data_IF_174661761403
#
_entry.id   IF_174661761403
#
_cell.length_a   1.000
_cell.length_b   1.000
_cell.length_c   1.000
_cell.angle_alpha   90.00
_cell.angle_beta   90.00
_cell.angle_gamma   90.00
#
_symmetry.space_group_name_H-M   'P 1'
#
loop_
_entity.id
_entity.type
_entity.pdbx_description
1 polymer ?
#
# COMPACT_ATOMS: atom_id res chain seq x y z
N UNK A 1 -18.13 23.53 5.53
CA UNK A 1 -16.92 23.95 5.71
C UNK A 1 -16.03 23.62 6.84
N UNK A 2 -14.73 22.73 6.50
CA UNK A 2 -14.17 22.44 7.80
C UNK A 2 -14.02 23.17 9.01
N UNK A 3 -13.80 22.62 10.28
CA UNK A 3 -13.26 23.37 11.35
C UNK A 3 -12.09 23.87 11.37
N UNK A 4 -11.09 23.15 10.37
CA UNK A 4 -9.80 23.36 10.39
C UNK A 4 -9.68 24.33 9.40
N UNK A 5 -10.89 24.96 8.70
CA UNK A 5 -10.28 25.88 7.50
C UNK A 5 -9.36 26.51 8.13
N UNK A 6 -9.45 28.00 8.98
CA UNK A 6 -9.02 29.13 9.28
C UNK A 6 -7.30 28.58 9.32
N UNK A 7 -6.77 27.51 9.60
CA UNK A 7 -5.41 27.21 9.24
C UNK A 7 -4.77 27.11 8.51
N UNK A 8 -5.50 26.38 7.22
CA UNK A 8 -5.45 26.18 5.94
C UNK A 8 -5.21 27.58 5.35
N UNK A 9 -6.07 28.57 5.34
CA UNK A 9 -6.20 30.01 5.15
C UNK A 9 -4.98 30.43 5.77
N UNK A 10 -4.92 30.50 6.62
CA UNK A 10 -3.57 31.21 7.20
C UNK A 10 -2.45 30.82 6.73
N UNK A 11 -2.11 29.44 6.46
CA UNK A 11 -0.91 28.64 5.64
C UNK A 11 -1.09 29.38 4.33
N UNK A 12 -2.04 29.24 3.42
CA UNK A 12 -2.17 30.14 1.97
C UNK A 12 -1.56 31.18 1.91
N UNK A 13 -2.10 31.98 2.82
CA UNK A 13 -1.66 33.12 2.86
C UNK A 13 -0.05 33.64 3.70
N UNK A 14 0.74 32.90 4.09
CA UNK A 14 2.21 33.13 4.08
C UNK A 14 2.75 33.19 3.34
N UNK A 15 3.42 34.51 3.23
CA UNK A 15 4.49 35.33 2.64
C UNK A 15 6.33 34.38 2.93
N UNK A 16 6.04 33.16 3.49
CA UNK A 16 7.59 32.13 3.44
C UNK A 16 7.13 30.90 2.87
N UNK A 17 8.12 30.11 3.24
CA UNK A 17 8.50 28.80 2.39
C UNK A 17 8.11 27.74 3.89
N UNK A 18 8.58 28.38 4.79
CA UNK A 18 8.25 27.52 6.38
C UNK A 18 8.44 28.12 6.77
N UNK A 19 7.42 27.25 7.94
CA UNK A 19 6.80 28.06 8.99
C UNK A 19 6.29 27.23 10.38
N UNK A 20 7.42 27.16 11.38
CA UNK A 20 6.58 26.44 12.97
C UNK A 20 5.60 27.08 13.91
N UNK A 21 4.97 26.36 13.91
CA UNK A 21 3.31 26.57 15.16
C UNK A 21 3.92 25.74 15.81
N UNK A 22 3.42 26.17 17.31
CA UNK A 22 3.05 26.23 18.53
C UNK A 22 1.72 25.28 18.57
N UNK A 23 1.09 24.34 19.47
CA UNK A 23 -0.37 24.11 18.75
C UNK A 23 -0.67 25.10 19.43
N UNK A 24 -0.59 26.18 20.78
CA UNK A 24 -1.52 27.00 21.19
C UNK A 24 -1.93 28.14 20.11
N UNK A 25 -0.35 28.68 19.47
CA UNK A 25 -1.22 28.98 18.20
C UNK A 25 -2.00 28.58 17.29
N UNK A 26 -1.96 27.14 16.94
CA UNK A 26 -2.91 26.71 16.48
C UNK A 26 -3.97 26.92 16.71
N UNK A 27 -4.58 26.71 17.78
CA UNK A 27 -5.35 26.61 18.90
C UNK A 27 -5.95 27.93 18.50
N UNK A 28 -5.54 29.07 18.82
CA UNK A 28 -5.73 30.45 19.00
C UNK A 28 -6.26 30.81 17.05
N UNK A 29 -5.88 30.29 16.09
CA UNK A 29 -6.16 29.99 14.71
C UNK A 29 -7.33 29.72 14.51
N UNK A 30 -7.40 28.25 14.94
CA UNK A 30 -8.88 27.55 14.68
C UNK A 30 -10.17 27.91 15.90
N UNK A 31 -9.81 28.81 17.02
CA UNK A 31 -10.89 29.48 17.98
C UNK A 31 -11.26 28.48 18.68
N UNK A 32 -10.68 27.40 18.75
CA UNK A 32 -10.94 25.83 19.38
C UNK A 32 -9.50 24.97 19.84
N UNK A 33 -10.03 24.36 21.43
CA UNK A 33 -8.40 23.56 21.28
C UNK A 33 -8.55 22.09 21.21
N UNK A 34 -7.23 22.04 20.68
CA UNK A 34 -6.92 20.99 19.32
C UNK A 34 -7.21 19.75 20.01
N UNK A 35 -8.29 18.85 19.60
CA UNK A 35 -8.28 17.40 20.07
C UNK A 35 -7.16 17.03 20.83
N UNK A 36 -7.63 16.20 22.18
CA UNK A 36 -6.10 15.80 22.61
C UNK A 36 -5.57 14.63 22.08
N UNK A 37 -6.00 13.94 20.75
CA UNK A 37 -5.45 12.78 19.77
C UNK A 37 -4.35 13.65 19.03
N UNK A 38 -4.37 15.23 18.89
CA UNK A 38 -3.26 15.72 17.82
C UNK A 38 -2.25 16.24 19.10
N UNK A 39 -2.37 15.93 20.39
CA UNK A 39 -1.13 15.69 21.40
C UNK A 39 -0.65 14.60 21.61
N UNK A 40 -1.18 13.17 21.09
CA UNK A 40 -0.66 11.94 21.35
C UNK A 40 -0.30 11.43 20.05
N UNK A 41 -1.08 11.58 19.00
CA UNK A 41 -1.04 10.65 17.83
C UNK A 41 -0.44 11.56 16.73
N UNK A 42 0.97 11.05 16.20
CA UNK A 42 1.53 11.33 14.93
C UNK A 42 0.97 11.76 13.86
N UNK A 43 0.13 10.57 13.64
CA UNK A 43 -1.15 10.42 12.59
C UNK A 43 -2.19 11.58 12.22
N UNK A 44 -2.67 12.20 13.49
CA UNK A 44 -3.01 13.80 13.54
C UNK A 44 -2.62 14.71 12.44
N UNK A 45 -1.32 15.10 12.28
CA UNK A 45 -0.39 16.06 11.66
C UNK A 45 0.16 15.31 10.68
N UNK A 46 -0.17 14.09 10.12
CA UNK A 46 0.27 13.49 8.63
C UNK A 46 -0.38 14.40 7.96
N UNK A 47 0.36 14.27 6.44
CA UNK A 47 0.32 14.89 5.06
C UNK A 47 -0.85 13.48 4.42
N UNK A 48 -2.33 13.11 5.01
CA UNK A 48 -2.44 12.07 4.34
C UNK A 48 -4.13 12.64 4.27
N UNK A 49 -4.41 12.14 3.01
CA UNK A 49 -5.81 12.74 2.05
C UNK A 49 -6.91 11.90 2.45
N UNK A 50 -6.77 10.73 3.21
CA UNK A 50 -7.65 9.12 2.52
C UNK A 50 -8.84 9.30 3.65
N UNK A 51 -9.42 10.33 3.98
CA UNK A 51 -10.82 10.50 4.95
C UNK A 51 -11.09 12.33 4.81
N UNK A 52 -12.55 11.93 4.82
CA UNK A 52 -13.14 13.40 4.86
C UNK A 52 -13.02 13.84 6.41
N UNK A 53 -12.38 15.09 6.72
CA UNK A 53 -12.34 15.85 8.12
C UNK A 53 -11.07 15.26 8.31
N UNK A 54 -9.96 14.62 8.04
CA UNK A 54 -8.67 14.64 8.63
C UNK A 54 -8.40 16.55 7.80
N UNK A 55 -7.69 16.24 9.09
CA UNK A 55 -7.09 18.02 9.19
C UNK A 55 -5.79 18.16 7.99
N UNK A 56 -4.75 16.83 7.76
CA UNK A 56 -3.48 16.72 6.52
C UNK A 56 -3.95 17.01 5.36
N UNK A 57 -5.65 16.92 4.93
CA UNK A 57 -6.28 17.39 3.62
C UNK A 57 -5.87 18.66 3.78
N UNK A 58 -6.42 19.92 4.35
CA UNK A 58 -6.50 20.97 4.36
C UNK A 58 -5.09 22.48 3.97
N UNK A 59 -4.16 21.86 5.06
CA UNK A 59 -2.84 22.07 4.89
C UNK A 59 -2.24 21.87 3.29
N UNK A 60 -2.65 20.62 2.69
CA UNK A 60 -2.14 20.13 1.15
C UNK A 60 -2.65 20.74 0.53
N UNK A 61 -3.97 21.11 0.65
CA UNK A 61 -4.76 21.71 -0.32
C UNK A 61 -4.37 23.51 -0.49
N UNK A 62 -3.91 23.84 0.66
CA UNK A 62 -3.11 25.33 0.78
C UNK A 62 -1.78 25.26 0.13
N UNK A 63 -1.25 24.36 -0.30
CA UNK A 63 0.02 23.96 -0.98
C UNK A 63 1.06 24.14 0.47
N UNK A 64 1.13 23.15 0.91
CA UNK A 64 1.63 23.01 2.73
C UNK A 64 1.63 21.35 2.90
N UNK A 65 3.10 21.38 2.98
CA UNK A 65 3.00 19.90 4.37
C UNK A 65 3.92 19.53 5.21
N UNK A 66 3.21 19.09 6.06
CA UNK A 66 3.84 18.85 7.50
C UNK A 66 5.50 18.08 7.43
N UNK A 67 6.60 18.86 8.09
CA UNK A 67 7.90 18.50 7.49
C UNK A 67 8.71 18.15 9.24
N UNK A 68 8.06 18.70 10.07
CA UNK A 68 8.77 18.24 11.53
C UNK A 68 7.45 18.18 12.69
N UNK A 69 7.54 17.62 13.24
CA UNK A 69 6.93 17.29 14.55
C UNK A 69 7.56 16.86 15.94
N UNK A 70 7.14 18.05 16.93
CA UNK A 70 7.92 17.67 18.28
C UNK A 70 6.60 17.83 19.12
N UNK A 71 5.80 16.21 19.53
CA UNK A 71 4.70 16.57 20.28
C UNK A 71 5.13 16.55 21.77
N UNK A 72 6.02 16.35 22.48
CA UNK A 72 7.16 16.86 23.64
C UNK A 72 7.05 18.55 24.17
N UNK A 73 7.90 19.38 23.04
CA UNK A 73 7.73 20.64 22.79
C UNK A 73 6.18 21.63 22.44
N UNK A 74 5.20 20.79 21.57
CA UNK A 74 4.26 21.14 20.79
C UNK A 74 4.30 21.67 20.22
N UNK A 75 5.18 21.40 19.49
CA UNK A 75 5.36 22.65 17.46
C UNK A 75 5.25 21.71 16.80
N UNK A 76 5.13 22.14 15.19
CA UNK A 76 4.54 21.18 13.96
C UNK A 76 4.84 22.45 13.28
N UNK A 77 6.04 22.01 12.14
CA UNK A 77 6.84 22.86 11.20
C UNK A 77 6.14 22.11 9.95
N UNK A 78 5.63 23.35 8.65
CA UNK A 78 4.79 23.39 7.43
C UNK A 78 5.98 23.44 6.47
N UNK A 79 6.27 23.48 5.57
CA UNK A 79 6.77 24.06 4.31
C UNK A 79 5.53 24.27 3.27
N UNK A 80 6.03 24.93 2.50
CA UNK A 80 5.37 25.09 1.55
C UNK A 80 5.46 23.65 0.45
N UNK A 81 4.20 23.01 0.14
CA UNK A 81 4.23 21.80 -0.79
C UNK A 81 3.93 22.64 -2.25
N UNK A 82 5.47 23.00 -2.47
CA UNK A 82 5.57 23.68 -3.44
C UNK A 82 4.92 22.85 -4.55
N UNK A 83 3.32 23.01 -4.75
CA UNK A 83 3.29 22.96 -6.56
C UNK A 83 3.83 23.78 -7.40
N UNK A 84 5.37 23.39 -7.08
CA UNK A 84 5.98 23.19 -8.95
C UNK A 84 6.27 22.06 -9.28
N UNK A 85 5.90 22.57 -10.39
CA UNK A 85 6.33 21.06 -11.21
C UNK A 85 7.51 21.00 -11.12
N UNK A 86 7.97 19.58 -10.05
CA UNK A 86 9.68 19.13 -9.90
C UNK A 86 9.79 19.47 -11.45
N UNK A 87 11.03 20.07 -11.38
CA UNK A 87 11.60 20.27 -12.85
C UNK A 87 12.18 18.87 -13.10
N UNK A 88 11.84 17.78 -13.24
CA UNK A 88 12.65 16.88 -13.63
C UNK A 88 14.23 17.15 -13.06
N UNK A 89 15.02 18.30 -13.73
CA UNK A 89 16.13 18.67 -13.71
C UNK A 89 16.31 18.89 -11.83
N UNK A 90 15.27 18.98 -11.25
CA UNK A 90 15.37 19.03 -9.74
C UNK A 90 15.79 17.27 -9.02
N UNK A 91 15.25 16.57 -9.66
CA UNK A 91 15.92 15.11 -9.33
C UNK A 91 16.64 14.44 -9.94
N UNK A 92 17.52 15.28 -10.82
CA UNK A 92 19.13 14.86 -11.02
C UNK A 92 20.21 14.75 -10.12
N UNK A 93 20.37 13.45 -9.82
CA UNK A 93 20.84 13.08 -8.97
C UNK A 93 22.68 13.85 -8.27
N UNK A 94 22.76 14.47 -7.45
CA UNK A 94 23.99 15.71 -7.35
C UNK A 94 25.25 14.64 -6.56
N UNK A 95 24.78 13.69 -5.83
CA UNK A 95 26.14 12.74 -4.88
C UNK A 95 26.10 11.55 -5.42
N UNK A 96 27.13 10.84 -5.14
CA UNK A 96 27.54 9.49 -4.78
C UNK A 96 27.10 8.98 -3.92
N UNK A 97 25.71 8.72 -3.77
CA UNK A 97 25.35 8.08 -1.89
C UNK A 97 25.88 6.54 -2.26
N UNK A 98 26.35 5.91 -0.90
CA UNK A 98 26.54 4.75 -1.40
C UNK A 98 25.02 3.87 -1.20
N UNK A 99 24.95 2.71 -2.17
CA UNK A 99 24.10 2.18 -2.32
C UNK A 99 24.02 1.40 -0.62
N UNK A 100 24.24 0.88 0.37
CA UNK A 100 24.23 0.52 1.50
C UNK A 100 23.57 1.55 2.22
N UNK A 101 23.87 2.79 2.31
CA UNK A 101 23.71 4.15 3.14
C UNK A 101 22.13 4.04 2.45
N UNK A 102 21.77 4.15 1.20
CA UNK A 102 20.83 4.82 0.76
C UNK A 102 19.50 3.77 0.62
N UNK A 103 20.11 2.21 1.07
CA UNK A 103 19.08 1.25 1.39
C UNK A 103 18.47 1.45 2.88
N UNK A 104 19.52 1.74 3.94
CA UNK A 104 19.24 1.81 5.12
C UNK A 104 18.22 3.12 5.57
N UNK A 105 18.55 4.08 4.47
CA UNK A 105 17.61 5.21 4.35
C UNK A 105 16.13 5.23 3.84
N UNK A 106 16.32 4.06 3.30
CA UNK A 106 14.94 3.87 2.13
C UNK A 106 13.84 2.61 3.09
N UNK A 107 14.87 2.00 4.41
CA UNK A 107 14.32 1.82 5.13
C UNK A 107 14.27 0.25 5.01
N UNK A 108 15.20 -0.71 3.99
CA UNK A 108 15.62 -1.48 3.73
C UNK A 108 16.60 -2.74 4.28
N UNK A 109 16.51 -3.49 5.13
CA UNK A 109 17.68 -4.41 5.45
C UNK A 109 18.61 -5.04 5.16
N UNK A 110 19.91 -4.71 5.13
CA UNK A 110 21.41 -4.55 4.80
C UNK A 110 22.29 -5.56 5.44
N UNK A 111 21.89 -6.46 6.16
CA UNK A 111 22.29 -7.77 6.84
C UNK A 111 23.05 -8.75 6.03
N UNK A 112 22.70 -8.84 4.97
CA UNK A 112 23.24 -10.24 4.14
C UNK A 112 24.68 -9.89 3.48
N UNK A 113 24.40 -8.06 3.17
CA UNK A 113 25.74 -7.47 2.98
C UNK A 113 27.23 -7.84 3.86
N UNK A 114 27.21 -8.27 4.93
CA UNK A 114 28.09 -8.05 5.91
C UNK A 114 28.80 -9.94 5.46
N UNK A 115 28.26 -10.58 4.75
CA UNK A 115 28.00 -12.43 4.10
C UNK A 115 28.53 -11.96 2.75
N UNK A 116 29.48 -13.14 2.83
CA UNK A 116 29.84 -13.84 1.51
C UNK A 116 28.62 -14.83 1.05
N UNK A 117 29.18 -15.35 -0.16
CA UNK A 117 27.32 -16.76 -0.64
C UNK A 117 27.78 -18.00 0.11
N UNK A 118 29.00 -17.86 0.79
CA UNK A 118 29.22 -19.31 1.65
C UNK A 118 29.08 -18.86 2.83
N UNK A 119 28.46 -17.40 3.15
CA UNK A 119 28.07 -17.25 4.63
C UNK A 119 29.44 -16.35 5.68
N UNK A 120 30.31 -16.64 5.04
CA UNK A 120 31.79 -15.91 5.59
C UNK A 120 31.59 -14.23 5.82
N UNK A 121 32.49 -14.03 6.63
CA UNK A 121 31.91 -12.06 7.15
C UNK A 121 33.08 -11.42 5.86
N UNK A 122 32.32 -10.57 5.19
CA UNK A 122 32.70 -9.54 4.41
C UNK A 122 33.62 -8.61 4.79
N UNK A 123 34.65 -8.21 4.69
CA UNK A 123 35.66 -7.01 5.09
C UNK A 123 34.91 -5.93 4.83
N UNK A 124 34.80 -5.39 3.15
CA UNK A 124 34.52 -4.21 2.49
C UNK A 124 33.07 -4.54 2.34
N UNK A 125 32.20 -4.66 3.46
CA UNK A 125 30.49 -5.40 3.02
C UNK A 125 29.57 -3.99 2.37
N UNK A 126 30.25 -2.56 2.72
CA UNK A 126 29.44 -1.62 2.58
C UNK A 126 29.42 -1.42 0.56
N UNK A 127 30.08 -2.39 0.05
CA UNK A 127 30.93 -2.66 -1.28
C UNK A 127 30.64 -3.82 -1.72
N UNK A 128 30.05 -4.81 -1.10
CA UNK A 128 29.63 -5.81 -1.82
C UNK A 128 29.23 -6.31 -2.88
N UNK A 129 30.23 -7.15 -4.02
CA UNK A 129 30.00 -7.08 -5.19
C UNK A 129 28.69 -7.94 -5.60
N UNK A 130 28.21 -8.73 -4.44
CA UNK A 130 27.18 -9.46 -4.91
C UNK A 130 26.05 -8.64 -4.77
N UNK A 131 25.58 -7.78 -4.39
CA UNK A 131 24.68 -6.38 -4.26
C UNK A 131 24.92 -5.37 -4.94
N UNK A 132 26.31 -4.57 -5.02
CA UNK A 132 26.31 -3.40 -5.36
C UNK A 132 25.64 -3.03 -7.19
N UNK A 133 25.56 -3.98 -7.66
CA UNK A 133 24.86 -4.36 -9.01
C UNK A 133 23.92 -4.46 -9.92
N UNK A 134 22.60 -4.56 -8.25
CA UNK A 134 21.81 -4.82 -8.36
C UNK A 134 20.79 -3.60 -8.98
N UNK A 135 19.90 -4.07 -9.46
CA UNK A 135 18.84 -2.89 -10.42
C UNK A 135 17.63 -2.70 -9.34
N UNK A 136 17.55 -3.50 -8.27
CA UNK A 136 16.52 -3.84 -7.48
C UNK A 136 16.51 -4.16 -6.25
N UNK A 137 16.26 -3.86 -4.71
CA UNK A 137 16.47 -4.34 -3.85
C UNK A 137 15.13 -4.86 -2.82
N UNK A 138 14.69 -5.47 -1.70
CA UNK A 138 13.63 -5.94 -1.22
C UNK A 138 12.88 -7.22 -1.70
N UNK A 139 11.39 -6.97 -1.23
CA UNK A 139 11.02 -8.17 -0.96
C UNK A 139 9.65 -8.24 -1.15
N UNK A 140 8.53 -8.77 -1.51
CA UNK A 140 7.11 -8.35 -1.16
C UNK A 140 6.59 -8.28 0.27
N UNK A 141 7.53 -8.76 1.16
CA UNK A 141 7.44 -8.59 2.19
C UNK A 141 7.61 -6.82 2.74
N UNK A 142 8.74 -6.43 2.38
CA UNK A 142 9.35 -5.77 3.20
C UNK A 142 9.02 -4.10 2.04
N UNK A 143 8.43 -4.14 0.61
CA UNK A 143 8.58 -3.94 -0.52
C UNK A 143 10.02 -3.49 -1.18
N UNK A 144 9.74 -2.91 -2.26
CA UNK A 144 10.29 -2.58 -3.38
C UNK A 144 11.04 -1.36 -3.25
N UNK A 145 12.93 -1.11 -3.60
CA UNK A 145 13.81 0.01 -3.87
C UNK A 145 13.81 -0.11 -5.36
N UNK A 146 13.56 0.51 -6.08
CA UNK A 146 13.65 -0.32 -7.71
C UNK A 146 15.31 1.42 -8.05
N UNK A 147 16.29 0.86 -8.84
CA UNK A 147 17.04 1.42 -9.27
C UNK A 147 16.92 2.06 -10.88
N UNK A 148 16.12 3.47 -10.89
CA UNK A 148 16.06 4.47 -12.29
C UNK A 148 17.23 4.64 -12.78
N UNK A 149 17.31 5.01 -13.96
CA UNK A 149 18.01 6.27 -14.97
C UNK A 149 17.54 6.95 -14.57
N UNK A 150 18.23 8.19 -14.00
CA UNK A 150 17.29 9.57 -14.47
C UNK A 150 16.75 10.25 -15.68
N UNK A 151 17.63 9.17 -16.73
CA UNK A 151 17.57 10.01 -18.25
C UNK A 151 16.09 9.22 -18.51
N UNK A 152 15.22 8.33 -17.61
CA UNK A 152 14.18 7.63 -18.40
C UNK A 152 13.16 8.25 -17.66
N UNK A 153 13.14 9.12 -17.00
CA UNK A 153 12.22 9.63 -16.17
C UNK A 153 11.56 11.16 -17.55
N UNK A 154 10.75 11.02 -17.47
CA UNK A 154 9.82 12.10 -17.58
C UNK A 154 8.74 13.19 -17.37
N UNK A 155 8.01 13.61 -18.07
CA UNK A 155 6.95 14.61 -17.21
C UNK A 155 5.84 14.04 -18.26
N UNK A 156 4.69 13.55 -17.84
CA UNK A 156 3.07 13.07 -18.16
C UNK A 156 2.61 14.45 -18.66
N UNK A 157 1.54 14.35 -19.69
CA UNK A 157 0.46 15.49 -19.96
C UNK A 157 0.15 16.30 -18.89
N UNK A 158 -0.46 15.22 -17.66
CA UNK A 158 -0.68 15.78 -16.51
C UNK A 158 0.29 17.05 -15.61
N UNK A 159 1.51 16.84 -15.80
CA UNK A 159 2.63 17.30 -15.24
C UNK A 159 3.36 16.51 -14.08
N UNK A 160 3.22 15.17 -13.96
CA UNK A 160 3.28 14.51 -13.06
C UNK A 160 5.32 13.64 -13.48
N UNK A 161 5.94 13.51 -12.78
CA UNK A 161 6.90 12.96 -13.34
C UNK A 161 6.87 11.39 -13.29
N UNK A 162 7.51 10.98 -14.13
CA UNK A 162 6.71 9.03 -14.43
C UNK A 162 8.47 8.44 -14.97
N UNK A 163 8.39 7.46 -14.76
CA UNK A 163 9.09 6.02 -15.01
C UNK A 163 8.32 5.84 -16.20
N UNK A 164 8.15 5.68 -17.56
CA UNK A 164 7.42 5.40 -19.03
C UNK A 164 8.70 4.31 -19.40
N UNK A 165 8.23 2.86 -19.51
CA UNK A 165 9.21 2.19 -20.00
C UNK A 165 8.79 0.31 -19.79
N UNK A 166 9.49 -0.21 -20.32
CA UNK A 166 9.76 -1.77 -20.28
C UNK A 166 11.09 -2.22 -20.02
N UNK A 167 11.07 -2.86 -19.11
CA UNK A 167 12.34 -3.52 -18.25
C UNK A 167 12.26 -4.82 -19.02
N UNK A 168 11.27 -5.41 -19.24
CA UNK A 168 11.22 -7.34 -19.40
C UNK A 168 11.93 -6.91 -21.42
N UNK A 169 11.72 -5.97 -22.10
CA UNK A 169 12.05 -5.92 -23.21
C UNK A 169 13.96 -5.94 -23.55
N UNK A 170 14.25 -5.28 -21.88
CA UNK A 170 15.84 -5.08 -21.74
C UNK A 170 16.06 -6.31 -21.58
N UNK A 171 15.55 -7.00 -20.69
CA UNK A 171 15.71 -8.83 -20.70
C UNK A 171 16.47 -9.49 -21.54
N UNK A 172 15.44 -9.53 -22.54
CA UNK A 172 15.30 -10.03 -23.49
C UNK A 172 16.13 -10.10 -24.38
N UNK A 173 16.16 -8.70 -25.13
CA UNK A 173 17.68 -8.26 -25.70
C UNK A 173 18.90 -8.83 -25.21
N UNK A 174 18.93 -8.75 -23.96
CA UNK A 174 20.63 -9.56 -23.02
C UNK A 174 20.02 -10.64 -23.03
N UNK A 175 18.90 -11.39 -23.07
CA UNK A 175 19.18 -13.15 -22.54
C UNK A 175 19.17 -13.16 -24.07
N UNK A 176 19.20 -12.59 -25.35
CA UNK A 176 19.30 -13.07 -27.22
C UNK A 176 20.99 -13.30 -27.09
N UNK A 177 21.50 -12.26 -26.65
CA UNK A 177 22.65 -11.53 -26.70
C UNK A 177 23.66 -13.19 -25.93
N UNK A 178 23.38 -13.39 -24.88
CA UNK A 178 23.52 -14.73 -23.62
C UNK A 178 23.17 -15.79 -24.58
N UNK A 179 22.90 -15.91 -25.37
CA UNK A 179 22.20 -17.12 -26.05
C UNK A 179 22.97 -17.61 -27.20
N UNK A 180 23.36 -16.24 -27.76
CA UNK A 180 24.02 -16.42 -29.36
C UNK A 180 25.59 -16.52 -28.96
N UNK A 181 25.38 -17.70 -29.59
CA UNK A 181 26.78 -18.50 -29.47
C UNK A 181 28.01 -17.80 -30.41
N UNK A 182 27.79 -17.16 -31.38
CA UNK A 182 28.66 -16.41 -32.19
C UNK A 182 29.46 -14.72 -31.60
N UNK A 183 28.72 -14.60 -30.51
CA UNK A 183 29.45 -13.22 -29.63
C UNK A 183 30.61 -13.73 -28.69
N UNK A 184 31.25 -13.39 -28.57
CA UNK A 184 32.32 -13.19 -27.60
C UNK A 184 31.95 -13.88 -25.97
N UNK A 185 32.47 -14.92 -25.35
CA UNK A 185 31.86 -15.54 -24.24
C UNK A 185 32.02 -14.75 -22.96
N UNK A 186 32.98 -13.96 -22.81
CA UNK A 186 32.88 -12.55 -21.88
C UNK A 186 31.73 -11.93 -22.07
N UNK A 187 31.24 -11.65 -23.55
CA UNK A 187 30.27 -10.59 -23.54
C UNK A 187 29.07 -11.26 -23.44
N UNK A 188 28.45 -12.79 -23.66
CA UNK A 188 27.24 -13.61 -23.43
C UNK A 188 27.60 -14.03 -21.98
N UNK A 189 28.21 -13.65 -20.98
CA UNK A 189 28.55 -14.19 -19.68
C UNK A 189 28.05 -12.68 -18.56
N UNK A 190 28.30 -11.20 -19.26
CA UNK A 190 28.03 -10.23 -19.14
C UNK A 190 26.42 -10.23 -19.25
N UNK A 191 26.07 -10.28 -20.36
CA UNK A 191 25.22 -10.34 -21.00
C UNK A 191 23.62 -11.23 -19.95
N UNK A 192 23.79 -11.98 -19.38
CA UNK A 192 23.35 -13.32 -19.02
C UNK A 192 23.11 -12.61 -17.25
N UNK A 193 24.22 -11.75 -17.13
CA UNK A 193 24.48 -11.74 -15.43
C UNK A 193 23.45 -10.25 -15.40
N UNK A 194 23.46 -9.33 -16.79
CA UNK A 194 22.28 -8.17 -17.16
C UNK A 194 20.92 -8.40 -16.72
N UNK A 195 20.42 -9.58 -17.72
CA UNK A 195 19.55 -10.20 -18.02
C UNK A 195 18.55 -10.14 -16.68
N UNK A 196 19.19 -10.95 -15.71
CA UNK A 196 18.94 -11.61 -14.57
C UNK A 196 18.90 -10.25 -13.79
N UNK A 197 19.60 -9.14 -13.75
CA UNK A 197 18.98 -8.09 -13.15
C UNK A 197 18.13 -7.44 -13.33
N UNK A 198 17.69 -7.06 -15.05
CA UNK A 198 16.57 -6.62 -15.53
C UNK A 198 15.06 -7.42 -15.16
N UNK A 199 15.47 -9.16 -15.38
CA UNK A 199 14.04 -9.18 -14.86
C UNK A 199 13.80 -9.33 -13.61
N UNK A 200 15.00 -8.94 -12.43
CA UNK A 200 14.75 -9.19 -10.89
C UNK A 200 13.76 -7.48 -10.63
N UNK A 201 14.14 -6.67 -11.83
CA UNK A 201 13.42 -5.09 -11.68
C UNK A 201 12.21 -5.76 -12.27
N UNK A 202 11.60 -6.29 -13.51
CA UNK A 202 10.64 -6.24 -14.44
C UNK A 202 9.82 -7.24 -12.74
N UNK A 203 10.13 -8.10 -12.51
CA UNK A 203 8.87 -8.80 -11.51
C UNK A 203 8.95 -8.21 -9.92
N UNK A 204 10.47 -7.46 -9.55
CA UNK A 204 9.77 -5.96 -8.34
C UNK A 204 8.61 -5.05 -9.23
N UNK A 205 8.59 -5.02 -9.93
CA UNK A 205 7.30 -3.37 -10.56
C UNK A 205 6.74 -4.13 -10.83
N UNK A 206 6.54 -5.92 -11.65
CA UNK A 206 5.29 -6.37 -11.72
C UNK A 206 4.77 -6.47 -10.14
N UNK A 207 5.17 -6.65 -9.11
CA UNK A 207 4.47 -7.31 -8.29
C UNK A 207 4.63 -6.15 -6.96
N UNK A 208 5.11 -5.06 -7.73
CA UNK A 208 4.43 -3.89 -6.80
C UNK A 208 3.28 -3.31 -7.31
N UNK A 209 3.10 -3.34 -8.68
CA UNK A 209 1.62 -3.07 -9.29
C UNK A 209 0.89 -4.05 -9.22
N UNK A 210 0.84 -5.35 -8.80
CA UNK A 210 0.02 -6.28 -8.44
C UNK A 210 -0.89 -6.51 -7.26
N UNK A 211 0.24 -5.97 -6.31
CA UNK A 211 0.13 -5.80 -4.88
C UNK A 211 -0.44 -4.34 -4.31
N UNK A 212 -0.31 -3.47 -5.18
CA UNK A 212 -0.25 -2.07 -4.77
C UNK A 212 0.77 -1.55 -3.89
N UNK A 213 2.18 -2.10 -4.10
CA UNK A 213 3.17 -1.92 -2.67
C UNK A 213 3.13 -0.53 -3.12
N UNK A 214 4.07 0.25 -2.38
CA UNK A 214 4.51 2.10 -2.49
C UNK A 214 5.99 0.62 -3.00
N UNK A 215 6.82 1.77 -3.43
CA UNK A 215 7.96 1.63 -4.18
C UNK A 215 8.98 2.97 -3.71
N UNK A 216 10.05 2.15 -3.33
CA UNK A 216 11.31 3.71 -3.40
C UNK A 216 12.36 3.47 -4.25
N UNK A 217 12.51 5.12 -4.87
CA UNK A 217 13.48 5.08 -6.17
C UNK A 217 14.43 5.68 -5.45
N UNK A 218 15.85 5.02 -6.07
CA UNK A 218 17.00 5.27 -6.34
C UNK A 218 17.30 5.81 -7.45
N UNK A 219 17.57 7.12 -8.11
CA UNK A 219 18.48 7.49 -9.19
C UNK A 219 19.51 7.56 -9.43
N UNK A 220 19.93 7.08 -10.65
CA UNK A 220 20.93 7.23 -10.91
C UNK A 220 21.10 7.78 -12.43
N UNK A 221 22.51 8.71 -12.26
CA UNK A 221 23.14 9.06 -13.56
C UNK A 221 24.86 8.73 -13.72
N UNK A 222 24.91 8.32 -15.10
CA UNK A 222 26.14 8.21 -15.53
C UNK A 222 26.08 8.25 -17.22
N UNK A 223 27.32 7.15 -17.31
CA UNK A 223 27.34 6.23 -18.86
C UNK A 223 26.59 5.31 -18.62
N UNK A 224 25.66 5.48 -18.92
CA UNK A 224 24.22 4.16 -19.79
C UNK A 224 25.08 3.93 -21.00
N UNK A 225 25.27 2.19 -21.21
CA UNK A 225 25.06 1.62 -22.46
C UNK A 225 23.82 1.86 -23.18
N UNK A 226 23.88 1.98 -25.02
CA UNK A 226 22.59 2.25 -25.42
C UNK A 226 22.22 0.98 -25.93
N UNK A 227 21.16 0.49 -26.25
CA UNK A 227 20.38 -0.75 -26.19
C UNK A 227 21.53 -1.95 -27.71
N UNK A 228 22.01 -1.05 -28.58
CA UNK A 228 23.02 -1.43 -29.76
C UNK A 228 24.09 -1.61 -29.10
N UNK A 229 24.52 -1.31 -27.69
CA UNK A 229 25.96 -1.69 -26.61
C UNK A 229 25.44 -2.48 -25.52
N UNK A 230 24.53 -3.34 -25.59
CA UNK A 230 24.35 -4.33 -24.98
C UNK A 230 25.22 -5.44 -24.95
N UNK A 231 26.02 -6.08 -23.80
CA UNK A 231 26.76 -6.91 -23.21
C UNK A 231 28.56 -6.59 -23.83
N UNK A 232 28.32 -5.35 -24.48
CA UNK A 232 29.55 -5.43 -24.80
C UNK A 232 30.65 -4.52 -24.36
N UNK A 233 30.05 -3.77 -22.70
CA UNK A 233 30.36 -3.17 -21.45
C UNK A 233 29.31 -2.92 -20.35
N UNK A 234 29.46 -2.78 -19.79
CA UNK A 234 28.85 -1.92 -18.06
C UNK A 234 28.57 -0.91 -18.24
N UNK A 235 27.25 -0.78 -18.27
CA UNK A 235 27.11 0.45 -17.97
C UNK A 235 27.84 1.50 -16.17
N UNK A 236 28.30 2.92 -15.86
CA UNK A 236 28.65 3.36 -15.10
C UNK A 236 27.73 4.27 -14.32
N UNK A 237 27.67 4.44 -12.99
CA UNK A 237 27.01 5.08 -11.98
C UNK A 237 27.86 6.10 -11.60
N UNK A 238 27.87 7.53 -12.15
CA UNK A 238 28.43 8.57 -11.75
C UNK A 238 27.76 9.21 -10.50
N UNK A 239 26.94 9.39 -10.25
CA UNK A 239 26.05 9.73 -9.15
C UNK A 239 24.65 9.24 -9.15
N UNK A 240 24.65 8.86 -7.57
CA UNK A 240 23.10 8.04 -7.26
C UNK A 240 22.46 8.77 -6.36
N UNK A 241 21.43 8.94 -6.44
CA UNK A 241 20.76 9.55 -4.62
C UNK A 241 18.98 8.96 -4.50
N UNK A 242 18.91 8.67 -3.20
CA UNK A 242 17.36 7.90 -2.72
C UNK A 242 16.49 9.42 -3.01
N UNK A 243 15.72 9.15 -3.86
CA UNK A 243 14.21 9.94 -3.83
C UNK A 243 13.56 10.20 -2.73
N UNK A 244 13.44 11.21 -2.11
CA UNK A 244 12.11 10.86 -1.00
C UNK A 244 11.10 10.86 -1.10
N UNK A 245 10.46 10.94 -2.21
CA UNK A 245 9.00 10.40 -2.39
C UNK A 245 8.99 9.42 -2.32
N UNK A 246 7.32 8.64 -2.22
CA UNK A 246 7.11 7.61 -2.73
C UNK A 246 6.61 7.23 -4.25
N UNK A 247 6.95 6.12 -4.26
CA UNK A 247 5.89 6.39 -6.13
C UNK A 247 5.67 4.38 -6.28
N UNK A 248 4.80 4.61 -7.02
CA UNK A 248 3.53 3.89 -7.48
C UNK A 248 3.18 3.26 -8.87
N UNK A 249 3.43 1.68 -9.23
CA UNK A 249 3.15 1.32 -10.59
C UNK A 249 1.87 1.41 -10.68
N UNK A 250 1.46 2.43 -11.46
CA UNK A 250 0.07 2.89 -12.21
C UNK A 250 -0.63 2.26 -13.42
N UNK A 251 0.35 0.92 -14.07
CA UNK A 251 -0.03 0.52 -15.26
C UNK A 251 0.97 -0.52 -15.16
N UNK A 252 0.72 -1.78 -15.97
CA UNK A 252 1.87 -2.78 -15.67
C UNK A 252 1.29 -3.94 -17.12
N UNK A 253 1.80 -3.75 -18.72
CA UNK A 253 0.66 -5.01 -19.39
C UNK A 253 1.28 -6.47 -18.94
N UNK A 254 1.06 -7.35 -18.77
CA UNK A 254 1.41 -8.54 -18.22
C UNK A 254 2.13 -9.62 -19.05
N UNK A 255 1.61 -9.02 -20.39
CA UNK A 255 2.03 -9.89 -21.68
C UNK A 255 3.33 -9.14 -22.75
N UNK A 256 3.68 -7.63 -22.60
CA UNK A 256 4.62 -6.65 -23.03
C UNK A 256 5.57 -6.76 -21.88
N UNK A 257 5.40 -6.19 -20.87
CA UNK A 257 6.54 -5.46 -19.72
C UNK A 257 6.14 -4.18 -19.50
N UNK A 258 5.12 -3.66 -20.37
CA UNK A 258 5.62 -1.71 -20.69
C UNK A 258 4.54 -1.63 -19.48
N UNK A 259 5.61 -0.57 -18.89
CA UNK A 259 4.78 -0.11 -17.22
C UNK A 259 5.13 1.67 -17.15
N UNK A 260 4.25 1.97 -16.26
CA UNK A 260 4.38 3.44 -15.69
C UNK A 260 3.90 2.96 -14.15
N UNK A 261 5.14 4.05 -13.75
CA UNK A 261 5.35 4.17 -12.43
C UNK A 261 5.43 6.19 -12.15
N UNK A 262 4.77 6.28 -11.27
CA UNK A 262 4.27 7.82 -11.16
C UNK A 262 5.02 7.96 -9.73
N UNK A 263 5.43 9.13 -9.60
CA UNK A 263 6.15 9.38 -8.19
C UNK A 263 5.04 10.19 -7.62
N UNK A 264 4.72 10.26 -6.46
CA UNK A 264 4.13 11.18 -5.38
C UNK A 264 2.49 11.98 -5.57
N UNK A 265 2.22 10.42 -6.41
CA UNK A 265 1.20 10.18 -7.07
C UNK A 265 0.24 8.99 -6.96
N UNK A 266 -0.72 8.66 -5.70
CA UNK A 266 -0.98 7.02 -6.03
C UNK A 266 -2.36 7.12 -7.25
N UNK A 267 -2.33 5.75 -7.51
CA UNK A 267 -3.26 5.62 -8.74
C UNK A 267 -4.62 5.98 -8.34
N UNK A 268 -5.45 6.65 -8.88
CA UNK A 268 -6.50 6.81 -9.18
C UNK A 268 -7.80 5.60 -9.13
N UNK A 269 -8.76 5.25 -8.67
CA UNK A 269 -9.66 4.37 -8.76
C UNK A 269 -10.52 4.47 -9.96
N UNK A 270 -10.83 3.88 -10.78
CA UNK A 270 -11.81 3.90 -11.69
C UNK A 270 -13.13 3.24 -11.22
N UNK A 271 -14.22 4.40 -10.73
CA UNK A 271 -15.67 3.35 -10.44
C UNK A 271 -15.93 2.92 -9.48
N UNK A 272 -16.20 4.01 -8.58
CA UNK A 272 -17.01 3.82 -7.14
C UNK A 272 -18.44 5.14 -7.23
N UNK A 273 -18.85 4.72 -7.97
CA UNK A 273 -20.66 5.49 -8.04
C UNK A 273 -20.70 4.50 -6.65
N UNK A 274 -21.92 5.45 -5.87
CA UNK A 274 -22.75 5.60 -4.25
C UNK A 274 -23.20 4.06 -4.00
N UNK A 275 -24.17 3.78 -5.11
CA UNK A 275 -24.23 2.44 -5.05
C UNK A 275 -24.66 1.39 -5.87
N UNK A 276 -22.96 0.49 -5.40
CA UNK A 276 -22.55 -0.33 -5.04
C UNK A 276 -22.87 -1.53 -6.05
N UNK A 277 -23.26 -1.37 -7.65
CA UNK A 277 -23.57 -2.44 -8.22
C UNK A 277 -22.28 -2.47 -9.17
N UNK A 278 -21.95 -3.82 -9.67
CA UNK A 278 -21.02 -3.67 -11.10
C UNK A 278 -21.71 -4.76 -11.64
N UNK A 279 -21.82 -4.51 -12.92
CA UNK A 279 -22.60 -5.72 -14.27
C UNK A 279 -21.45 -6.71 -14.43
N UNK A 280 -22.01 -7.67 -14.04
CA UNK A 280 -21.26 -8.93 -14.52
C UNK A 280 -21.00 -9.18 -16.42
N UNK A 281 -20.10 -9.22 -17.24
CA UNK A 281 -19.56 -9.16 -18.45
C UNK A 281 -18.50 -10.50 -18.59
N UNK A 282 -20.11 -10.97 -19.34
CA UNK A 282 -19.01 -12.39 -19.72
C UNK A 282 -17.65 -12.26 -20.52
N UNK A 283 -17.27 -11.56 -21.10
CA UNK A 283 -16.89 -11.26 -22.26
C UNK A 283 -15.24 -10.45 -21.53
N UNK A 284 -15.35 -10.63 -20.33
CA UNK A 284 -14.16 -9.74 -19.59
C UNK A 284 -12.48 -10.05 -20.00
N UNK A 285 -11.55 -9.16 -20.52
CA UNK A 285 -10.13 -9.30 -20.74
C UNK A 285 -9.51 -9.57 -19.38
N UNK A 286 -8.39 -10.29 -19.38
CA UNK A 286 -7.48 -10.74 -18.84
C UNK A 286 -6.99 -9.61 -17.96
N UNK A 287 -6.95 -7.90 -18.46
CA UNK A 287 -6.68 -6.86 -17.42
C UNK A 287 -7.84 -6.26 -16.64
N UNK A 288 -9.47 -7.35 -16.55
CA UNK A 288 -10.35 -7.08 -15.99
C UNK A 288 -10.50 -8.37 -15.03
N UNK A 289 -9.79 -9.10 -15.21
CA UNK A 289 -9.66 -10.11 -14.14
C UNK A 289 -8.35 -9.87 -13.35
N UNK A 290 -7.22 -8.83 -13.26
CA UNK A 290 -6.09 -8.81 -12.63
C UNK A 290 -7.01 -7.00 -12.02
N UNK A 291 -7.55 -6.47 -12.58
CA UNK A 291 -7.84 -5.14 -12.05
C UNK A 291 -9.28 -5.75 -10.93
N UNK A 292 -9.78 -7.15 -11.38
CA UNK A 292 -10.72 -7.51 -9.79
C UNK A 292 -10.29 -7.98 -8.74
N UNK A 293 -9.04 -8.74 -8.81
CA UNK A 293 -8.20 -9.20 -7.52
C UNK A 293 -7.65 -7.91 -6.44
N UNK A 294 -7.18 -7.03 -7.31
CA UNK A 294 -6.42 -5.78 -6.75
C UNK A 294 -7.84 -4.96 -5.99
N UNK A 295 -9.07 -5.17 -6.73
CA UNK A 295 -10.13 -4.45 -6.04
C UNK A 295 -10.50 -5.15 -4.40
N UNK A 296 -10.21 -6.66 -4.82
CA UNK A 296 -11.27 -7.62 -3.98
C UNK A 296 -9.82 -7.44 -2.55
N UNK A 297 -8.51 -7.38 -3.15
CA UNK A 297 -7.69 -6.89 -2.13
C UNK A 297 -7.71 -5.99 -1.13
N UNK A 298 -8.06 -4.68 -2.07
CA UNK A 298 -8.10 -3.61 -1.11
C UNK A 298 -9.43 -3.30 -0.86
N UNK A 299 -10.46 -3.67 -1.17
CA UNK A 299 -11.55 -3.78 -0.53
C UNK A 299 -11.95 -4.83 0.98
N UNK A 300 -10.93 -5.82 1.04
CA UNK A 300 -10.99 -6.51 2.22
C UNK A 300 -10.23 -5.93 3.08
N UNK A 301 -9.45 -5.45 3.04
CA UNK A 301 -8.75 -4.09 4.22
C UNK A 301 -9.52 -2.87 4.21
N UNK A 302 -10.11 -2.37 3.36
CA UNK A 302 -11.16 -1.58 4.21
C UNK A 302 -12.05 -1.79 4.59
N UNK A 303 -12.89 -3.01 4.17
CA UNK A 303 -13.67 -3.61 4.82
C UNK A 303 -13.89 -3.94 6.54
N UNK A 304 -12.19 -4.82 6.32
CA UNK A 304 -12.41 -4.84 7.98
C UNK A 304 -11.65 -3.58 8.65
N UNK A 305 -11.10 -2.46 7.92
CA UNK A 305 -10.45 -1.23 9.01
C UNK A 305 -12.39 -0.83 9.05
N UNK A 306 -13.12 -0.86 8.39
CA UNK A 306 -14.41 0.21 8.65
C UNK A 306 -15.16 -0.62 9.43
N UNK A 307 -15.32 -2.02 9.74
CA UNK A 307 -15.61 -3.32 10.93
C UNK A 307 -15.13 -2.67 12.11
N UNK A 308 -13.76 -3.16 12.42
CA UNK A 308 -12.93 -2.40 13.35
C UNK A 308 -13.64 -0.77 13.72
N UNK A 309 -13.82 -0.25 13.05
CA UNK A 309 -14.59 1.24 13.53
C UNK A 309 -15.95 0.78 14.07
N UNK A 310 -16.75 0.27 13.32
CA UNK A 310 -18.07 0.15 13.70
C UNK A 310 -18.40 -0.66 14.89
N UNK A 311 -17.37 -1.90 14.87
CA UNK A 311 -18.23 -2.60 16.26
C UNK A 311 -16.81 -1.90 17.41
N UNK A 312 -16.27 -1.19 17.31
CA UNK A 312 -15.73 -0.44 18.26
C UNK A 312 -14.69 -0.91 19.10
N UNK A 313 -13.94 -1.77 17.78
CA UNK A 313 -12.79 -2.69 17.93
C UNK A 313 -13.50 -3.72 19.53
N UNK A 314 -14.38 -4.89 19.06
CA UNK A 314 -15.23 -5.32 19.95
C UNK A 314 -15.18 -6.68 19.27
N UNK A 315 -15.57 -7.98 19.14
CA UNK A 315 -16.16 -9.00 18.54
C UNK A 315 -17.43 -9.16 19.13
N UNK A 316 -18.61 -8.90 18.23
CA UNK A 316 -20.00 -8.99 17.60
C UNK A 316 -20.48 -10.40 19.11
N UNK A 317 -19.90 -11.24 19.20
CA UNK A 317 -20.14 -12.61 19.32
C UNK A 317 -20.11 -12.36 21.28
N UNK A 318 -19.11 -12.28 21.11
CA UNK A 318 -17.93 -12.35 22.32
C UNK A 318 -17.59 -11.23 23.17
N UNK A 319 -17.56 -10.17 22.93
CA UNK A 319 -16.89 -8.65 23.30
C UNK A 319 -15.37 -8.45 23.45
N UNK A 320 -14.69 -9.61 22.93
CA UNK A 320 -13.22 -9.40 23.12
C UNK A 320 -12.69 -8.13 22.18
N UNK A 321 -11.70 -7.82 22.78
CA UNK A 321 -11.53 -6.21 22.36
C UNK A 321 -9.69 -6.27 22.05
N UNK A 322 -9.38 -7.75 21.85
CA UNK A 322 -7.98 -8.27 21.48
C UNK A 322 -8.19 -7.84 20.03
N UNK A 323 -7.84 -6.86 19.18
CA UNK A 323 -7.86 -6.88 17.95
C UNK A 323 -7.20 -7.36 16.54
N UNK A 324 -5.88 -8.08 17.53
CA UNK A 324 -5.08 -8.99 16.44
C UNK A 324 -5.86 -10.44 16.49
N UNK A 325 -6.71 -10.56 17.54
CA UNK A 325 -8.01 -11.53 17.44
C UNK A 325 -9.48 -11.63 16.55
N UNK A 326 -9.26 -10.14 16.32
CA UNK A 326 -10.54 -9.88 15.28
C UNK A 326 -10.37 -10.11 14.21
N UNK A 327 -11.39 -10.79 13.65
CA UNK A 327 -11.61 -10.71 11.73
C UNK A 327 -12.84 -10.50 11.44
N UNK A 328 -12.42 -10.42 10.49
CA UNK A 328 -13.83 -9.59 9.33
C UNK A 328 -14.64 -10.59 8.74
N UNK A 329 -15.73 -11.01 8.85
CA UNK A 329 -16.42 -12.02 8.35
C UNK A 329 -17.54 -11.23 7.22
N UNK A 330 -17.47 -11.88 6.64
CA UNK A 330 -18.66 -11.32 5.57
C UNK A 330 -20.01 -12.70 6.08
N UNK A 331 -21.04 -11.89 5.86
CA UNK A 331 -22.43 -12.37 6.58
C UNK A 331 -23.00 -13.25 4.59
N UNK A 332 -22.73 -12.25 3.94
CA UNK A 332 -22.94 -13.06 2.28
C UNK A 332 -21.43 -13.15 1.85
N UNK A 333 -20.95 -14.75 1.54
CA UNK A 333 -19.54 -14.66 0.95
C UNK A 333 -19.60 -13.78 -0.55
N UNK A 334 -17.73 -13.44 -0.09
CA UNK A 334 -17.26 -12.98 -1.51
C UNK A 334 -17.92 -13.52 -2.79
N UNK A 335 -17.65 -14.85 -2.68
CA UNK A 335 -17.99 -15.95 -3.56
C UNK A 335 -19.26 -15.65 -4.58
N UNK A 336 -20.24 -15.22 -3.98
CA UNK A 336 -21.17 -15.57 -4.02
C UNK A 336 -21.63 -13.68 -4.52
N UNK A 337 -21.50 -12.35 -3.59
CA UNK A 337 -21.19 -11.38 -4.08
C UNK A 337 -20.08 -10.41 -3.60
N UNK A 338 -19.62 -9.50 -4.23
CA UNK A 338 -18.91 -8.78 -3.91
C UNK A 338 -19.15 -7.19 -3.31
N UNK A 339 -19.58 -7.66 -1.74
CA UNK A 339 -19.97 -6.83 -1.05
C UNK A 339 -19.03 -5.78 0.39
N UNK A 340 -18.87 -5.08 -0.11
CA UNK A 340 -17.44 -4.55 1.38
C UNK A 340 -18.30 -3.40 2.08
N UNK A 341 -19.94 -3.54 1.84
CA UNK A 341 -20.60 -2.89 3.13
C UNK A 341 -20.37 -3.23 4.23
N UNK A 342 -20.18 -2.46 5.54
CA UNK A 342 -20.44 -2.89 6.62
C UNK A 342 -21.67 -3.62 7.12
N UNK A 343 -22.98 -3.48 6.31
CA UNK A 343 -23.84 -4.36 6.56
C UNK A 343 -23.95 -5.87 6.28
N UNK A 344 -22.90 -6.05 5.38
CA UNK A 344 -22.50 -7.37 4.84
C UNK A 344 -21.60 -7.87 5.80
N UNK A 345 -21.26 -7.25 6.94
CA UNK A 345 -20.09 -7.73 7.80
C UNK A 345 -20.37 -7.62 9.12
N UNK A 346 -19.57 -8.99 9.90
CA UNK A 346 -19.66 -8.97 11.15
C UNK A 346 -18.08 -9.17 11.71
N UNK A 347 -18.06 -8.36 12.84
CA UNK A 347 -16.55 -8.03 14.12
C UNK A 347 -16.29 -9.97 14.27
N UNK A 348 -15.37 -10.32 14.03
CA UNK A 348 -15.65 -11.61 15.20
C UNK A 348 -14.16 -12.12 15.37
N UNK A 349 -14.34 -12.84 16.85
CA UNK A 349 -12.92 -13.34 16.99
C UNK A 349 -12.77 -14.27 15.90
N UNK A 350 -11.54 -14.80 16.10
CA UNK A 350 -10.82 -16.07 14.44
C UNK A 350 -11.53 -16.91 14.79
N UNK A 351 -11.78 -17.62 15.77
CA UNK A 351 -12.38 -18.72 16.35
C UNK A 351 -13.79 -18.78 16.24
N UNK A 352 -14.34 -17.89 16.94
CA UNK A 352 -15.88 -17.36 16.04
C UNK A 352 -16.11 -17.48 14.43
N UNK A 353 -15.30 -16.55 13.73
CA UNK A 353 -15.35 -16.65 12.47
C UNK A 353 -15.31 -18.07 11.76
N UNK A 354 -14.32 -18.68 12.38
CA UNK A 354 -14.55 -20.25 11.77
C UNK A 354 -15.49 -20.97 12.03
N UNK A 355 -16.04 -20.45 12.92
CA UNK A 355 -17.40 -21.41 13.68
C UNK A 355 -18.67 -20.98 12.36
N UNK A 356 -18.62 -19.89 12.31
CA UNK A 356 -19.36 -18.80 11.31
C UNK A 356 -19.36 -19.28 10.15
N UNK A 357 -18.28 -20.00 9.45
CA UNK A 357 -17.91 -20.05 8.50
C UNK A 357 -18.18 -21.74 8.07
N UNK A 358 -17.72 -22.54 9.23
CA UNK A 358 -18.39 -23.80 8.93
C UNK A 358 -20.00 -24.70 9.18
N UNK A 359 -20.83 -23.04 9.41
CA UNK A 359 -21.94 -23.65 9.74
C UNK A 359 -22.17 -24.19 10.89
N UNK A 360 -21.16 -23.69 11.99
CA UNK A 360 -21.59 -24.37 13.39
C UNK A 360 -21.93 -23.49 14.04
N UNK A 361 -21.88 -22.06 13.84
CA UNK A 361 -22.51 -20.76 14.57
C UNK A 361 -23.45 -20.08 13.53
N UNK A 362 -23.93 -18.80 13.93
CA UNK A 362 -25.14 -18.32 12.75
C UNK A 362 -25.46 -17.42 13.57
N UNK A 363 -25.93 -16.26 13.29
CA UNK A 363 -26.84 -15.31 13.65
C UNK A 363 -27.89 -14.88 12.68
N UNK A 364 -29.17 -14.97 13.86
CA UNK A 364 -29.97 -14.48 13.13
C UNK A 364 -30.58 -13.22 12.35
N UNK A 365 -31.56 -12.96 11.73
CA UNK A 365 -32.34 -11.64 11.43
C UNK A 365 -32.23 -10.55 12.89
N UNK A 366 -32.69 -11.59 13.63
CA UNK A 366 -32.91 -10.73 15.02
C UNK A 366 -31.53 -10.36 16.27
N UNK A 367 -30.81 -10.90 15.14
CA UNK A 367 -29.37 -10.84 15.44
C UNK A 367 -29.26 -11.71 17.22
N UNK A 368 -29.69 -12.53 16.95
CA UNK A 368 -29.49 -14.27 18.38
C UNK A 368 -28.61 -14.61 18.09
N UNK A 369 -27.49 -15.08 18.35
CA UNK A 369 -26.70 -15.85 17.78
C UNK A 369 -27.02 -17.13 18.41
N UNK A 370 -26.96 -18.48 17.09
CA UNK A 370 -26.62 -20.08 17.29
C UNK A 370 -26.37 -21.03 17.38
N UNK A 371 -25.90 -22.06 17.92
CA UNK A 371 -24.60 -22.23 17.81
C UNK A 371 -25.20 -24.22 17.68
N UNK A 372 -24.17 -25.08 17.18
CA UNK A 372 -24.48 -26.27 16.25
C UNK A 372 -24.66 -27.33 17.71
N UNK A 373 -25.96 -28.22 17.46
CA UNK A 373 -26.12 -29.15 18.38
C UNK A 373 -24.82 -29.79 18.77
N UNK A 374 -23.81 -29.92 17.50
CA UNK A 374 -22.96 -30.64 18.21
C UNK A 374 -21.51 -29.98 19.06
N UNK A 375 -22.05 -28.86 19.26
CA UNK A 375 -21.17 -28.03 20.00
C UNK A 375 -21.53 -27.88 21.99
N UNK A 376 -22.84 -28.83 22.07
CA UNK A 376 -23.34 -28.34 23.28
C UNK A 376 -22.42 -28.92 24.37
N UNK A 377 -21.76 -29.44 24.21
CA UNK A 377 -20.96 -29.76 25.18
C UNK A 377 -19.65 -29.16 25.02
N UNK A 378 -19.44 -28.16 24.71
CA UNK A 378 -18.76 -27.15 24.80
C UNK A 378 -18.59 -25.72 25.38
N UNK A 379 -17.23 -24.89 25.55
CA UNK A 379 -17.86 -23.58 26.21
C UNK A 379 -18.28 -22.69 24.86
N UNK A 380 -18.08 -23.07 23.94
CA UNK A 380 -18.86 -21.90 22.74
C UNK A 380 -20.70 -22.22 22.96
N UNK A 381 -21.18 -23.50 23.57
CA UNK A 381 -22.30 -23.45 23.84
C UNK A 381 -23.29 -22.10 24.74
N UNK A 382 -22.49 -21.03 25.86
CA UNK A 382 -22.55 -20.32 26.14
C UNK A 382 -23.18 -18.89 25.72
N UNK A 383 -22.77 -19.06 24.35
CA UNK A 383 -23.38 -17.90 23.36
C UNK A 383 -24.55 -18.07 22.93
N UNK A 384 -24.95 -19.61 22.84
CA UNK A 384 -26.39 -20.02 21.93
C UNK A 384 -27.48 -19.39 22.56
N UNK A 385 -28.26 -18.89 21.88
CA UNK A 385 -29.82 -18.26 22.11
C UNK A 385 -29.54 -16.53 22.89
N UNK A 386 -28.39 -16.09 22.77
CA UNK A 386 -28.12 -14.61 23.19
C UNK A 386 -27.81 -14.07 22.05
N UNK A 387 -28.56 -12.75 22.26
CA UNK A 387 -28.27 -11.49 21.25
C UNK A 387 -26.54 -11.14 21.53
N UNK A 388 -26.36 -10.37 20.04
CA UNK A 388 -24.99 -10.29 19.40
C UNK A 388 -24.36 -8.91 20.75
N UNK A 389 -23.60 -9.44 21.45
CA UNK A 389 -23.07 -8.42 22.44
C UNK A 389 -22.59 -7.11 22.06
N UNK A 390 -21.93 -7.10 20.57
CA UNK A 390 -21.47 -6.14 20.02
C UNK A 390 -22.42 -5.85 18.68
N UNK A 391 -22.97 -4.48 18.60
CA UNK A 391 -24.39 -4.17 17.67
C UNK A 391 -23.17 -2.48 17.28
N UNK A 392 -23.18 -2.06 15.30
CA UNK A 392 -23.31 -0.74 15.77
C UNK A 392 -23.81 -0.26 16.07
N UNK A 393 -23.67 1.20 16.46
CA UNK A 393 -24.43 2.14 16.75
C UNK A 393 -25.21 3.11 15.77
N UNK A 394 -24.28 2.72 14.79
CA UNK A 394 -25.22 3.67 13.49
C UNK A 394 -25.76 2.62 12.27
N UNK A 395 -27.07 2.72 12.39
CA UNK A 395 -28.06 1.96 11.81
C UNK A 395 -27.71 1.48 10.31
N UNK A 396 -26.94 2.61 9.77
CA UNK A 396 -26.38 2.40 7.89
C UNK A 396 -25.17 1.43 8.22
N UNK A 397 -24.36 0.87 9.76
CA UNK A 397 -23.10 -0.07 9.81
C UNK A 397 -23.79 -0.95 10.30
N UNK A 398 -25.43 -1.00 10.49
CA UNK A 398 -25.69 -2.24 11.46
C UNK A 398 -26.22 -3.60 9.98
N UNK A 399 -26.07 -4.98 10.61
CA UNK A 399 -26.11 -6.11 9.64
C UNK A 399 -27.23 -6.13 8.94
N UNK A 400 -27.19 -6.87 7.75
CA UNK A 400 -28.02 -6.93 7.03
C UNK A 400 -29.50 -7.52 7.80
N UNK A 401 -30.30 -7.19 7.91
CA UNK A 401 -31.25 -8.74 8.52
C UNK A 401 -31.60 -9.20 7.48
N UNK A 402 -31.44 -9.22 6.17
CA UNK A 402 -32.25 -10.23 4.77
C UNK A 402 -30.66 -11.20 4.87
N UNK A 403 -29.43 -10.72 4.81
CA UNK A 403 -28.46 -10.99 4.90
C UNK A 403 -28.24 -12.18 5.56
N UNK A 404 -28.78 -11.88 7.05
CA UNK A 404 -28.45 -12.58 8.40
C UNK A 404 -29.52 -14.09 8.34
N UNK A 405 -30.94 -13.58 7.80
CA UNK A 405 -32.08 -14.41 7.52
C UNK A 405 -31.46 -15.74 6.49
N UNK A 406 -30.59 -15.23 5.12
CA UNK A 406 -30.55 -16.10 4.33
C UNK A 406 -28.91 -16.73 5.06
N UNK A 407 -28.02 -16.35 5.99
CA UNK A 407 -27.07 -17.19 6.28
C UNK A 407 -27.60 -18.32 7.42
N UNK A 408 -28.89 -17.33 8.23
CA UNK A 408 -29.24 -18.70 8.87
C UNK A 408 -29.98 -19.42 8.78
N UNK A 409 -30.65 -19.79 7.41
CA UNK A 409 -30.72 -21.12 6.60
C UNK A 409 -30.22 -21.80 6.31
N UNK A 410 -28.99 -21.37 5.62
CA UNK A 410 -27.79 -22.12 5.53
C UNK A 410 -27.69 -23.32 6.89
N UNK A 411 -27.42 -22.47 7.76
CA UNK A 411 -26.86 -23.12 9.13
C UNK A 411 -28.07 -24.20 9.67
N UNK A 412 -29.48 -23.68 9.22
CA UNK A 412 -30.49 -24.92 9.84
C UNK A 412 -30.47 -25.91 8.97
N UNK A 413 -29.83 -25.50 7.63
CA UNK A 413 -29.93 -26.89 6.57
C UNK A 413 -28.67 -27.66 6.77
N UNK A 414 -27.89 -27.42 7.06
CA UNK A 414 -26.27 -27.84 7.51
C UNK A 414 -26.61 -28.57 8.58
N UNK A 415 -27.44 -27.82 9.88
CA UNK A 415 -27.95 -28.84 11.04
C UNK A 415 -29.19 -29.54 11.39
N UNK A 416 -29.75 -30.03 10.28
CA UNK A 416 -30.61 -30.31 10.22
C UNK A 416 -29.95 -32.14 9.46
N UNK A 417 -28.90 -31.89 8.74
CA UNK A 417 -28.30 -33.09 8.37
C UNK A 417 -27.66 -33.36 8.97
N UNK A 418 -27.05 -32.80 10.07
CA UNK A 418 -25.98 -33.58 11.16
C UNK A 418 -26.88 -34.17 12.30
#
# INVERSE_FOLDING_TARGET
MSKYAPLADYLRNLDRSEVTLSFDEIERLLGFRLPPTAGRFRPYWSNSGVKDGHPGRLWREAGWRQIRLDLTGRHVSFRRSEAMPFDLESLRPKTKGLLYELLQDAGFSVEEWHRTSNGDPVENYRSNPRFCYEWCFGSVSDGFALCFWYENLTTDPLGRIVFGGNVRETHDALLAIARDDTSDASMRLRAHDQAARAKALDDAIQESFRRGLVARVILCEGNRRRVDELGKGASSVARRQLDVAEWYVHAYDSRTGECLVVRDVEPEVPGVNADGDIEYDEDATYDEVQNRAIKTRRGQQRFRRQLLDAYRKSCAVTGSRVVELLEAAHIVPHSLLTDYSTRNGLLLRADIHTLFDLNLMSVDDRCVVHVSRTLANTDYWQYHGKYLKGIPDRSEDQPSASGLARRHESFREAESSR
#
